data_IF_457570426665
#
_entry.id   IF_457570426665
#
_cell.length_a   1.000
_cell.length_b   1.000
_cell.length_c   1.000
_cell.angle_alpha   90.00
_cell.angle_beta   90.00
_cell.angle_gamma   90.00
#
_symmetry.space_group_name_H-M   'P 1'
#
loop_
_entity.id
_entity.type
_entity.pdbx_description
1 polymer ?
#
# COMPACT_ATOMS: atom_id res chain seq x y z
N UNK A 1 -14.23 8.27 -18.98
CA UNK A 1 -13.87 6.79 -18.32
C UNK A 1 -15.72 6.59 -18.57
N UNK A 2 -15.38 4.91 -19.10
CA UNK A 2 -16.45 4.11 -19.78
C UNK A 2 -17.74 3.79 -18.42
N UNK A 3 -18.90 4.23 -18.20
CA UNK A 3 -20.01 4.21 -17.23
C UNK A 3 -20.72 3.11 -18.02
N UNK A 4 -20.78 1.83 -16.67
CA UNK A 4 -20.68 1.00 -15.93
C UNK A 4 -22.19 0.41 -16.23
N UNK A 5 -22.24 -0.16 -17.57
CA UNK A 5 -23.22 -0.58 -17.83
C UNK A 5 -23.87 -2.13 -16.72
N UNK A 6 -24.83 -1.76 -16.39
CA UNK A 6 -25.53 -3.49 -15.54
C UNK A 6 -25.80 -4.67 -16.81
N UNK A 7 -24.89 -5.28 -16.18
CA UNK A 7 -24.92 -6.95 -17.25
C UNK A 7 -25.93 -7.19 -16.90
N UNK A 8 -26.33 -8.06 -17.77
CA UNK A 8 -27.49 -9.35 -17.86
C UNK A 8 -27.43 -10.37 -18.75
N UNK A 9 -26.60 -11.37 -17.45
CA UNK A 9 -26.67 -12.68 -18.04
C UNK A 9 -27.59 -13.57 -17.73
N UNK A 10 -28.10 -14.48 -18.77
CA UNK A 10 -28.90 -15.43 -18.20
C UNK A 10 -30.11 -14.97 -17.31
N UNK A 11 -30.63 -13.58 -18.01
CA UNK A 11 -31.82 -13.19 -17.42
C UNK A 11 -31.75 -12.75 -16.10
N UNK A 12 -30.60 -12.81 -15.20
CA UNK A 12 -30.63 -11.95 -14.19
C UNK A 12 -29.71 -10.78 -14.22
N UNK A 13 -29.84 -9.65 -13.32
CA UNK A 13 -29.18 -8.60 -13.33
C UNK A 13 -28.48 -8.98 -12.09
N UNK A 14 -26.87 -8.65 -12.20
CA UNK A 14 -25.94 -9.04 -11.24
C UNK A 14 -26.05 -7.40 -11.08
N UNK A 15 -25.82 -7.62 -9.34
CA UNK A 15 -25.79 -6.29 -8.93
C UNK A 15 -24.51 -5.25 -9.08
N UNK A 16 -24.20 -4.22 -9.73
CA UNK A 16 -22.68 -3.61 -9.49
C UNK A 16 -22.20 -4.07 -8.00
N UNK A 17 -20.17 -4.60 -8.45
CA UNK A 17 -19.51 -3.93 -7.11
C UNK A 17 -19.21 -2.90 -6.79
N UNK A 18 -19.63 -2.56 -5.63
CA UNK A 18 -19.64 -1.12 -4.62
C UNK A 18 -18.65 -1.04 -4.21
N UNK A 19 -18.14 -0.43 -4.36
CA UNK A 19 -17.08 0.05 -3.21
C UNK A 19 -17.47 0.56 -2.11
N UNK A 20 -17.23 -0.23 -0.95
CA UNK A 20 -17.95 0.32 0.17
C UNK A 20 -16.16 1.08 0.78
N UNK A 21 -16.82 1.22 1.92
CA UNK A 21 -16.13 1.87 2.72
C UNK A 21 -14.83 0.81 3.27
N UNK A 22 -15.53 -0.30 3.44
CA UNK A 22 -15.00 -1.91 3.96
C UNK A 22 -13.95 -1.96 3.14
N UNK A 23 -14.47 -1.97 2.03
CA UNK A 23 -13.55 -2.24 0.25
C UNK A 23 -12.01 -1.60 0.85
N UNK A 24 -12.25 -0.35 1.28
CA UNK A 24 -11.21 1.00 1.36
C UNK A 24 -10.33 -0.04 2.20
N UNK A 25 -10.67 0.44 3.35
CA UNK A 25 -9.73 -0.40 4.53
C UNK A 25 -9.47 -1.68 4.32
N UNK A 26 -10.12 -2.91 3.80
CA UNK A 26 -9.23 -4.07 3.14
C UNK A 26 -8.02 -3.22 2.60
N UNK A 27 -8.41 -2.71 1.35
CA UNK A 27 -7.28 -2.26 0.37
C UNK A 27 -6.04 -1.37 1.09
N UNK A 28 -6.26 -0.73 2.12
CA UNK A 28 -5.01 -0.36 3.19
C UNK A 28 -4.59 -1.48 4.06
N UNK A 29 -5.27 -1.78 4.46
CA UNK A 29 -4.99 -3.12 5.66
C UNK A 29 -3.42 -4.44 5.48
N UNK A 30 -4.11 -4.89 3.81
CA UNK A 30 -3.92 -5.61 3.05
C UNK A 30 -2.86 -5.27 2.06
N UNK A 31 -2.92 -4.35 1.54
CA UNK A 31 -1.93 -4.00 0.03
C UNK A 31 -0.91 -3.05 1.01
N UNK A 32 -1.56 -1.77 1.66
CA UNK A 32 -0.48 -0.65 1.90
C UNK A 32 0.35 -0.80 2.93
N UNK A 33 -0.44 -1.43 4.05
CA UNK A 33 0.94 -2.16 5.13
C UNK A 33 1.43 -3.10 5.16
N UNK A 34 1.54 -4.02 4.12
CA UNK A 34 2.38 -4.28 3.70
C UNK A 34 3.73 -3.92 2.99
N UNK A 35 3.40 -3.43 2.37
CA UNK A 35 4.00 -2.78 1.22
C UNK A 35 4.99 -1.70 1.74
N UNK A 36 4.06 -0.97 2.99
CA UNK A 36 4.96 0.38 3.76
C UNK A 36 5.83 -0.43 4.78
N UNK A 37 5.16 -1.62 5.46
CA UNK A 37 5.92 -2.32 6.28
C UNK A 37 7.49 -3.12 5.36
N UNK A 38 7.45 -3.09 4.52
CA UNK A 38 8.56 -4.02 3.58
C UNK A 38 9.48 -2.42 3.57
N UNK A 39 8.82 -1.36 3.16
CA UNK A 39 9.48 -0.21 2.99
C UNK A 39 10.32 0.37 3.83
N UNK A 40 9.71 0.22 4.80
CA UNK A 40 10.56 0.53 6.25
C UNK A 40 11.36 -0.29 7.11
N UNK A 41 11.58 -1.26 6.62
CA UNK A 41 12.72 -2.82 6.94
C UNK A 41 13.54 -2.20 6.05
N UNK A 42 13.59 -1.98 4.57
CA UNK A 42 14.40 -1.83 3.84
C UNK A 42 15.32 -0.48 3.88
N UNK A 43 14.30 0.91 4.53
CA UNK A 43 14.94 2.05 5.31
C UNK A 43 15.48 1.68 6.85
N UNK A 44 15.28 0.71 7.41
CA UNK A 44 16.50 0.02 8.09
C UNK A 44 17.76 -0.31 8.13
N UNK A 45 17.61 -0.93 7.06
CA UNK A 45 18.41 -1.99 6.58
C UNK A 45 19.62 -0.88 6.13
N UNK A 46 18.96 0.02 5.22
CA UNK A 46 20.17 0.80 4.58
C UNK A 46 20.77 1.83 5.55
N UNK A 47 20.17 2.31 7.16
CA UNK A 47 20.50 3.06 8.10
C UNK A 47 21.67 2.43 8.06
N UNK A 48 21.44 1.30 8.71
CA UNK A 48 22.11 0.21 9.23
C UNK A 48 23.66 0.02 8.46
N UNK A 49 23.42 -0.20 7.28
CA UNK A 49 24.51 -0.37 6.57
C UNK A 49 25.40 0.97 6.05
N UNK A 50 24.87 2.45 6.36
CA UNK A 50 25.32 3.71 6.41
C UNK A 50 25.97 3.97 7.25
N UNK A 51 25.18 4.15 8.76
CA UNK A 51 26.28 4.26 9.98
C UNK A 51 27.09 3.29 10.39
N UNK A 52 27.23 2.67 9.50
CA UNK A 52 29.03 1.49 9.93
C UNK A 52 29.42 1.14 9.08
N UNK A 53 29.06 1.81 7.42
CA UNK A 53 30.17 1.94 6.73
C UNK A 53 30.89 3.47 6.35
N UNK A 54 30.17 4.43 6.27
CA UNK A 54 30.16 5.65 5.71
C UNK A 54 29.63 6.79 6.79
N UNK A 55 29.92 6.29 7.80
CA UNK A 55 29.60 7.25 9.13
C UNK A 55 28.68 8.57 8.77
N UNK A 56 27.45 7.96 7.76
CA UNK A 56 26.61 9.11 7.06
C UNK A 56 25.53 8.57 7.72
N UNK A 57 24.39 9.65 7.91
CA UNK A 57 23.41 9.64 8.46
C UNK A 57 22.37 9.37 7.20
N UNK A 58 21.59 8.17 6.53
CA UNK A 58 20.72 7.76 5.87
C UNK A 58 19.19 7.63 6.24
N UNK A 59 17.77 7.85 5.65
CA UNK A 59 16.89 7.29 5.54
C UNK A 59 16.33 8.22 6.18
N UNK A 60 14.73 8.09 6.82
CA UNK A 60 14.00 8.30 7.84
C UNK A 60 14.12 8.24 9.39
N UNK A 61 15.27 7.42 9.40
CA UNK A 61 15.48 7.33 11.13
C UNK A 61 16.69 8.46 11.16
N UNK A 62 17.12 9.46 9.79
CA UNK A 62 18.06 11.16 10.57
C UNK A 62 16.82 12.35 10.19
N UNK A 63 15.69 11.88 10.50
CA UNK A 63 15.62 13.28 10.76
C UNK A 63 14.95 13.71 11.94
N UNK A 64 15.26 13.12 13.20
CA UNK A 64 15.47 13.66 14.52
C UNK A 64 17.04 13.79 14.83
N UNK A 65 18.13 13.56 13.88
CA UNK A 65 19.69 13.63 14.66
C UNK A 65 19.95 15.00 14.08
#
# INVERSE_FOLDING_TARGET
>A
MKFFTTQTIGGVTLPRRRFTGWAALYFVLFVCVPFLGLALLLDVIFYLIFTRVFDSCYGVLCLFS
#
